data_IF_375196515996
#
_entry.id   IF_375196515996
#
_cell.length_a   1.000
_cell.length_b   1.000
_cell.length_c   1.000
_cell.angle_alpha   90.00
_cell.angle_beta   90.00
_cell.angle_gamma   90.00
#
_symmetry.space_group_name_H-M   'P 1'
#
loop_
_entity.id
_entity.type
_entity.pdbx_description
1 polymer ?
#
# COMPACT_ATOMS: atom_id res chain seq x y z
N UNK A 1 -15.67 28.45 3.42
CA UNK A 1 -14.33 28.12 3.20
C UNK A 1 -13.99 27.80 1.88
N UNK A 2 -13.21 27.66 1.58
CA UNK A 2 -12.42 27.69 0.09
C UNK A 2 -12.55 25.73 0.12
N UNK A 3 -13.22 25.33 -0.66
CA UNK A 3 -12.84 23.64 -0.52
C UNK A 3 -11.21 23.51 -1.37
N UNK A 4 -10.95 22.35 -0.87
CA UNK A 4 -9.46 21.94 -1.36
C UNK A 4 -9.57 21.44 -2.79
N UNK A 5 -9.11 21.93 -3.86
CA UNK A 5 -9.04 21.57 -4.91
C UNK A 5 -8.99 19.47 -5.34
N UNK A 6 -7.84 19.34 -4.48
CA UNK A 6 -7.26 18.04 -4.49
C UNK A 6 -6.99 17.81 -3.49
N UNK A 7 -6.28 15.99 -2.87
CA UNK A 7 -6.05 15.35 -2.07
C UNK A 7 -4.99 14.76 -2.13
N UNK A 8 -3.69 14.83 -2.66
CA UNK A 8 -2.44 14.19 -2.14
C UNK A 8 -2.35 13.53 -1.04
N UNK A 9 -2.98 11.91 -0.63
CA UNK A 9 -2.35 11.19 0.55
C UNK A 9 -1.30 10.32 0.02
N UNK A 10 -0.22 10.51 0.96
CA UNK A 10 1.08 9.80 0.42
C UNK A 10 1.53 9.10 1.68
N UNK A 11 1.73 7.90 1.69
CA UNK A 11 2.33 6.91 2.44
C UNK A 11 3.75 5.92 2.24
N UNK A 12 4.47 6.15 2.68
CA UNK A 12 5.64 5.01 3.19
C UNK A 12 5.13 4.17 3.50
N UNK A 13 5.57 2.56 3.27
CA UNK A 13 5.36 1.79 4.23
C UNK A 13 6.78 1.33 5.35
N UNK A 14 6.72 0.96 6.25
CA UNK A 14 7.87 0.73 7.33
C UNK A 14 8.63 2.05 7.90
N UNK A 15 8.20 3.05 7.54
CA UNK A 15 9.22 4.27 7.38
C UNK A 15 8.77 4.92 9.31
N UNK A 16 10.08 4.64 9.90
CA UNK A 16 9.99 5.32 11.05
C UNK A 16 10.22 6.58 11.22
N UNK A 17 9.59 6.95 12.17
CA UNK A 17 9.57 8.63 12.48
C UNK A 17 10.65 9.55 12.66
N UNK A 18 12.06 8.84 12.87
CA UNK A 18 13.12 9.10 13.25
C UNK A 18 13.77 9.46 12.05
N UNK A 19 13.78 8.84 10.78
CA UNK A 19 14.53 8.43 9.74
C UNK A 19 14.29 9.69 8.75
N UNK A 20 14.17 11.22 9.47
CA UNK A 20 14.05 12.31 8.69
C UNK A 20 14.77 13.22 8.95
N UNK A 21 15.54 14.23 8.27
CA UNK A 21 16.14 15.37 9.11
C UNK A 21 15.47 16.34 9.34
N UNK A 22 14.06 16.69 9.24
CA UNK A 22 12.75 17.22 10.28
C UNK A 22 12.75 16.84 11.12
N UNK A 23 13.11 15.45 11.39
CA UNK A 23 12.79 14.86 12.81
C UNK A 23 13.91 14.60 13.72
N UNK A 24 14.73 15.10 13.07
CA UNK A 24 16.34 15.21 13.92
C UNK A 24 17.38 13.94 13.28
N UNK A 25 16.98 12.81 12.11
CA UNK A 25 18.12 12.21 12.27
C UNK A 25 19.31 12.39 11.76
N UNK A 26 20.91 12.23 12.60
CA UNK A 26 21.85 12.85 12.19
C UNK A 26 22.31 12.87 11.15
N UNK A 27 22.77 12.15 10.09
CA UNK A 27 23.12 11.09 8.97
C UNK A 27 22.25 11.49 7.74
N UNK A 28 21.06 11.58 7.92
CA UNK A 28 20.15 11.27 6.69
C UNK A 28 19.48 12.52 6.19
N UNK A 29 19.87 12.98 4.89
CA UNK A 29 18.81 14.12 5.20
C UNK A 29 17.88 13.78 3.76
N UNK A 30 16.73 14.41 3.95
CA UNK A 30 15.95 14.25 3.46
C UNK A 30 14.87 15.78 2.97
N UNK A 31 15.51 16.89 2.26
CA UNK A 31 15.44 18.12 1.90
C UNK A 31 14.45 18.32 1.34
N UNK A 32 13.71 17.28 0.54
CA UNK A 32 12.34 17.65 0.03
C UNK A 32 11.12 17.57 1.01
N UNK A 33 10.99 16.50 1.71
CA UNK A 33 10.12 16.45 3.44
C UNK A 33 10.54 17.24 4.27
N UNK A 34 11.27 17.49 4.35
CA UNK A 34 11.68 18.95 5.23
C UNK A 34 11.09 20.15 4.52
N UNK A 35 11.09 20.36 3.04
CA UNK A 35 10.40 21.55 2.55
C UNK A 35 8.90 21.57 2.92
N UNK A 36 8.57 20.37 2.70
CA UNK A 36 6.90 20.12 2.82
C UNK A 36 6.51 20.45 4.13
N UNK A 37 7.27 20.00 5.34
CA UNK A 37 6.97 20.07 6.65
C UNK A 37 7.41 21.67 7.25
N UNK A 38 8.20 22.58 6.40
CA UNK A 38 8.81 23.75 6.31
C UNK A 38 7.56 24.75 6.05
N UNK A 39 6.61 24.41 5.08
CA UNK A 39 5.71 25.12 4.50
C UNK A 39 4.25 24.23 5.04
N UNK A 40 4.02 23.89 5.85
CA UNK A 40 2.89 23.00 6.75
C UNK A 40 3.00 22.79 8.04
N UNK A 41 2.31 21.93 8.57
CA UNK A 41 1.87 21.20 10.11
C UNK A 41 2.76 20.03 10.52
N UNK A 42 3.85 19.78 10.80
CA UNK A 42 5.07 18.30 11.37
C UNK A 42 3.96 18.17 12.71
N UNK A 43 3.16 16.90 12.70
CA UNK A 43 3.02 16.11 14.23
C UNK A 43 3.81 15.05 14.92
N UNK A 44 4.43 15.71 15.66
CA UNK A 44 5.61 15.56 16.77
C UNK A 44 4.93 13.99 17.61
N UNK A 45 3.96 13.58 17.62
CA UNK A 45 3.08 13.09 18.18
C UNK A 45 1.82 11.90 17.77
N UNK A 46 2.09 11.36 16.01
CA UNK A 46 1.19 10.95 15.55
C UNK A 46 1.67 9.01 16.21
N UNK A 47 0.30 8.54 16.30
CA UNK A 47 0.52 7.11 16.41
C UNK A 47 -0.82 5.99 15.32
N UNK A 48 -0.14 5.34 15.08
CA UNK A 48 -1.18 4.09 14.61
C UNK A 48 -1.62 3.44 15.22
N UNK A 49 -2.80 2.93 14.44
CA UNK A 49 -4.01 2.24 15.79
C UNK A 49 -3.37 0.21 15.76
N UNK A 50 -2.38 0.11 15.09
CA UNK A 50 -1.73 -1.16 14.95
C UNK A 50 -0.60 -1.34 14.27
N UNK A 51 0.53 -2.16 15.28
CA UNK A 51 1.66 -1.88 14.45
C UNK A 51 2.10 -3.01 13.32
N UNK A 52 1.04 -3.42 12.46
CA UNK A 52 1.45 -4.53 11.70
C UNK A 52 0.62 -3.58 10.08
N UNK A 53 0.76 -4.16 9.08
CA UNK A 53 0.69 -3.29 7.72
C UNK A 53 -0.98 -3.11 7.75
N UNK A 54 -1.21 -4.40 7.84
CA UNK A 54 -2.95 -4.58 6.87
C UNK A 54 -3.98 -3.45 7.74
N UNK A 55 -3.93 -4.19 8.70
CA UNK A 55 -4.79 -3.77 9.95
C UNK A 55 -4.67 -2.41 10.34
N UNK A 56 -3.63 -1.71 10.64
CA UNK A 56 -2.78 -0.52 10.31
C UNK A 56 -3.36 0.73 9.11
N UNK A 57 -3.36 -0.09 7.83
CA UNK A 57 -3.81 0.83 7.19
C UNK A 57 -5.23 0.46 6.82
N UNK A 58 -6.10 -0.59 7.30
CA UNK A 58 -7.82 -0.96 7.28
C UNK A 58 -8.02 0.52 8.66
N UNK A 59 -7.12 0.54 9.60
CA UNK A 59 -8.05 1.31 10.41
C UNK A 59 -8.24 3.39 10.06
N UNK A 60 -6.77 3.23 8.85
CA UNK A 60 -6.45 4.51 8.40
C UNK A 60 -7.49 4.82 7.46
N UNK A 61 -7.96 3.94 6.57
CA UNK A 61 -9.04 3.74 5.32
C UNK A 61 -10.53 3.92 6.11
N UNK A 62 -10.19 3.33 7.40
CA UNK A 62 -12.23 3.55 7.57
C UNK A 62 -12.13 4.34 8.43
N UNK A 63 -11.10 5.21 9.30
CA UNK A 63 -11.08 6.18 10.16
C UNK A 63 -11.49 5.47 12.08
N UNK A 64 -11.37 4.15 11.87
CA UNK A 64 -11.77 3.51 12.83
C UNK A 64 -10.71 2.42 13.46
N UNK A 65 -11.04 2.55 14.56
CA UNK A 65 -9.99 1.31 15.56
C UNK A 65 -9.65 -0.23 14.79
N UNK A 66 -9.10 -0.73 15.05
CA UNK A 66 -9.20 -2.24 14.80
C UNK A 66 -10.43 -2.70 15.55
N UNK A 67 -10.65 -2.76 16.46
CA UNK A 67 -11.63 -3.39 17.84
C UNK A 67 -13.35 -3.15 16.90
N UNK A 68 -13.46 -2.06 16.01
CA UNK A 68 -14.66 -1.35 15.75
C UNK A 68 -14.74 -2.43 14.31
N UNK A 69 -13.61 -2.39 13.36
CA UNK A 69 -13.69 -2.66 12.17
C UNK A 69 -13.27 -4.51 11.98
N UNK A 70 -12.53 -4.84 12.98
CA UNK A 70 -12.29 -6.17 12.95
C UNK A 70 -11.07 -6.56 11.62
N UNK A 71 -10.78 -6.15 10.72
CA UNK A 71 -9.55 -6.38 9.95
C UNK A 71 -8.01 -6.20 10.88
N UNK A 72 -7.78 -7.77 11.69
CA UNK A 72 -6.88 -7.77 12.66
C UNK A 72 -5.73 -8.34 12.56
N UNK A 73 -5.40 -8.78 11.47
CA UNK A 73 -3.87 -8.65 10.88
C UNK A 73 -3.78 -8.90 9.43
N UNK A 74 -2.50 -9.12 8.73
CA UNK A 74 -2.48 -9.05 7.11
C UNK A 74 -3.15 -10.19 6.78
N UNK A 75 -3.91 -10.13 5.85
CA UNK A 75 -4.49 -11.20 5.14
C UNK A 75 -6.26 -11.52 5.81
N UNK A 76 -6.37 -10.42 6.14
CA UNK A 76 -7.98 -10.76 7.33
C UNK A 76 -8.96 -9.58 6.55
N UNK A 77 -9.72 -9.81 5.92
CA UNK A 77 -10.63 -9.13 5.03
C UNK A 77 -11.26 -7.83 5.49
N UNK A 78 -11.41 -7.03 5.11
CA UNK A 78 -12.31 -5.76 5.75
C UNK A 78 -14.07 -6.17 5.26
N UNK A 79 -14.75 -6.34 6.38
CA UNK A 79 -15.67 -6.79 6.30
C UNK A 79 -16.79 -5.51 5.39
N UNK A 80 -17.67 -6.56 4.52
CA UNK A 80 -18.37 -5.93 3.70
C UNK A 80 -19.38 -5.22 4.54
N UNK A 81 -19.74 -3.62 4.11
CA UNK A 81 -20.98 -2.75 5.13
C UNK A 81 -19.60 -1.80 5.76
N UNK A 82 -18.74 -2.29 6.38
CA UNK A 82 -17.41 -0.87 6.70
C UNK A 82 -17.45 0.27 5.82
N UNK A 83 -17.61 1.40 5.64
CA UNK A 83 -17.38 2.04 4.84
C UNK A 83 -16.21 2.82 4.89
N UNK A 84 -15.30 3.67 4.09
CA UNK A 84 -14.04 3.53 3.95
C UNK A 84 -13.96 5.68 3.15
N UNK A 85 -12.67 5.70 3.34
CA UNK A 85 -12.46 6.85 3.13
C UNK A 85 -13.05 7.17 1.48
N UNK A 86 -12.86 6.05 0.68
CA UNK A 86 -13.60 6.48 -0.49
C UNK A 86 -15.10 7.32 -0.73
N UNK A 87 -15.73 6.11 0.21
CA UNK A 87 -17.33 6.74 0.62
C UNK A 87 -17.89 7.78 0.98
N UNK A 88 -16.69 8.31 1.97
CA UNK A 88 -16.37 9.92 2.81
C UNK A 88 -16.65 10.57 1.52
N UNK A 89 -15.08 10.72 0.64
CA UNK A 89 -15.33 11.98 -0.19
C UNK A 89 -15.82 12.13 -1.41
N UNK A 90 -16.33 10.95 -1.83
CA UNK A 90 -17.40 10.58 -3.00
C UNK A 90 -18.54 11.41 -2.69
N UNK A 91 -19.63 11.24 -1.18
CA UNK A 91 -20.04 11.89 -0.80
C UNK A 91 -20.12 13.41 -0.55
N UNK A 92 -18.79 14.19 -0.49
CA UNK A 92 -18.64 15.00 -0.49
C UNK A 92 -18.20 15.40 -2.00
N UNK A 93 -18.41 14.86 -2.96
CA UNK A 93 -17.93 15.40 -4.13
C UNK A 93 -16.67 15.21 -4.56
N UNK A 94 -15.56 14.51 -3.96
CA UNK A 94 -14.03 14.11 -4.61
C UNK A 94 -14.17 13.07 -4.68
N UNK A 95 -13.20 12.55 -5.56
CA UNK A 95 -13.01 11.58 -6.18
C UNK A 95 -12.03 10.79 -5.23
N UNK A 96 -12.11 9.17 -5.09
CA UNK A 96 -11.31 8.87 -4.24
C UNK A 96 -10.12 7.68 -5.60
N UNK A 97 -9.03 7.93 -5.22
CA UNK A 97 -8.06 7.23 -6.27
C UNK A 97 -6.80 6.99 -5.66
N UNK A 98 -6.17 5.13 -5.61
CA UNK A 98 -5.12 4.47 -5.34
C UNK A 98 -4.14 4.47 -6.50
N UNK A 99 -3.09 4.82 -5.90
CA UNK A 99 -1.60 4.72 -7.25
C UNK A 99 -0.58 3.72 -5.60
N UNK A 100 -0.68 2.54 -5.69
CA UNK A 100 0.53 1.92 -5.08
C UNK A 100 -0.61 0.55 -3.94
N UNK A 101 -0.28 0.79 -2.84
CA UNK A 101 -0.56 -0.35 -1.78
C UNK A 101 -1.87 0.03 -0.79
N UNK A 102 -2.45 -1.23 -0.52
CA UNK A 102 -3.17 -0.79 0.33
C UNK A 102 -2.73 -2.28 1.11
N UNK A 103 -2.96 -3.30 0.54
CA UNK A 103 -2.66 -4.80 1.62
C UNK A 103 -4.59 -5.11 1.52
N UNK A 104 -5.00 -4.37 1.10
CA UNK A 104 -6.41 -5.31 1.05
C UNK A 104 -6.79 -6.56 0.40
N UNK A 105 -7.67 -7.07 1.08
CA UNK A 105 -8.47 -8.24 1.20
C UNK A 105 -9.64 -8.09 0.86
N UNK A 106 -10.32 -8.50 -0.12
CA UNK A 106 -11.56 -8.68 -0.48
C UNK A 106 -12.58 -9.46 0.36
N UNK A 107 -13.76 -9.28 0.93
CA UNK A 107 -14.67 -10.01 1.85
C UNK A 107 -15.51 -10.69 0.69
N UNK A 108 -14.55 -11.51 0.46
CA UNK A 108 -15.30 -12.39 -0.84
C UNK A 108 -16.83 -13.06 -0.20
N UNK A 109 -16.93 -13.66 0.71
CA UNK A 109 -17.65 -14.55 1.11
C UNK A 109 -19.22 -12.98 1.80
N UNK A 110 -19.13 -12.54 1.82
CA UNK A 110 -19.61 -11.12 2.33
C UNK A 110 -20.15 -10.39 1.33
N UNK A 111 -19.38 -10.38 0.38
CA UNK A 111 -20.13 -9.74 -1.20
C UNK A 111 -20.72 -10.74 -1.98
N UNK A 112 -20.48 -12.07 -1.93
CA UNK A 112 -21.52 -13.05 -2.41
C UNK A 112 -22.76 -13.37 -1.61
N UNK A 113 -22.28 -13.11 -0.59
CA UNK A 113 -24.12 -13.21 0.15
C UNK A 113 -25.15 -11.82 0.06
N UNK A 114 -24.23 -10.72 -0.46
CA UNK A 114 -25.03 -9.59 -0.85
C UNK A 114 -25.46 -9.77 -2.29
N UNK A 115 -24.73 -9.94 -2.94
CA UNK A 115 -24.64 -10.47 -4.80
C UNK A 115 -23.79 -9.22 -4.91
N UNK A 116 -22.95 -9.07 -4.63
CA UNK A 116 -22.04 -7.73 -5.17
C UNK A 116 -21.15 -8.47 -6.32
N UNK A 117 -21.26 -8.31 -7.78
CA UNK A 117 -20.22 -8.85 -8.65
C UNK A 117 -19.20 -7.70 -8.38
N UNK A 118 -17.91 -8.57 -8.30
CA UNK A 118 -16.35 -7.85 -8.41
C UNK A 118 -16.53 -6.90 -9.22
N UNK A 119 -16.55 -6.97 -10.29
CA UNK A 119 -16.47 -6.57 -11.57
C UNK A 119 -17.83 -5.51 -12.17
N UNK A 120 -18.77 -5.05 -10.88
CA UNK A 120 -19.00 -3.75 -11.14
C UNK A 120 -18.68 -2.86 -10.19
N UNK A 121 -19.46 -1.48 -10.58
CA UNK A 121 -18.51 -0.58 -9.91
C UNK A 121 -18.62 -0.34 -8.59
N UNK A 122 -19.33 -0.88 -7.89
CA UNK A 122 -20.14 -1.30 -6.44
C UNK A 122 -18.89 -1.75 -5.88
N UNK A 123 -19.00 -3.04 -6.34
CA UNK A 123 -18.28 -4.48 -5.79
C UNK A 123 -16.64 -4.29 -5.92
N UNK A 124 -16.14 -3.46 -7.60
CA UNK A 124 -14.82 -3.05 -7.57
C UNK A 124 -14.46 -2.46 -6.49
N UNK A 125 -15.30 -1.18 -6.21
CA UNK A 125 -14.68 -0.71 -4.91
C UNK A 125 -14.89 -1.11 -3.75
N UNK A 126 -15.99 -2.02 -2.92
CA UNK A 126 -15.61 -2.65 -2.04
C UNK A 126 -14.68 -3.54 -1.72
N UNK A 127 -14.56 -4.45 -2.80
CA UNK A 127 -12.64 -5.53 -3.16
C UNK A 127 -11.75 -4.68 -3.01
N UNK A 128 -11.35 -2.90 -3.39
CA UNK A 128 -10.29 -2.24 -3.66
C UNK A 128 -10.46 -0.72 -2.05
N UNK A 129 -10.91 -1.54 -1.40
CA UNK A 129 -11.20 -1.08 -0.02
C UNK A 129 -11.92 0.60 -0.11
N UNK A 130 -12.69 0.74 -1.07
CA UNK A 130 -13.51 2.27 -1.51
C UNK A 130 -12.53 2.74 -2.46
N UNK A 131 -11.24 2.56 -2.90
CA UNK A 131 -10.87 3.25 -3.88
C UNK A 131 -10.91 3.20 -5.43
N UNK A 132 -11.02 3.89 -6.41
CA UNK A 132 -10.93 3.73 -7.56
C UNK A 132 -9.51 3.81 -8.05
N UNK A 133 -9.31 2.65 -8.37
CA UNK A 133 -7.70 1.69 -8.77
C UNK A 133 -7.30 2.38 -10.06
N UNK A 134 -6.27 3.50 -9.90
CA UNK A 134 -5.23 3.68 -10.98
C UNK A 134 -4.62 2.61 -11.32
N UNK A 135 -3.76 2.20 -10.23
CA UNK A 135 -2.55 0.90 -10.47
C UNK A 135 -2.93 0.01 -8.65
N UNK A 136 -2.86 -0.86 -8.82
CA UNK A 136 -2.77 -1.74 -7.44
C UNK A 136 -1.21 -2.47 -7.44
N UNK A 137 -0.50 -1.95 -6.87
CA UNK A 137 0.96 -2.63 -6.48
C UNK A 137 1.13 -3.01 -4.42
N UNK A 138 1.15 -4.01 -4.11
CA UNK A 138 1.25 -3.89 -2.82
C UNK A 138 2.96 -3.78 -1.91
N UNK A 139 3.61 -3.89 -3.49
CA UNK A 139 5.00 -3.21 -3.54
C UNK A 139 5.94 -5.21 -3.63
N UNK A 140 5.62 -6.01 -3.53
CA UNK A 140 6.74 -7.19 -3.75
C UNK A 140 5.88 -8.00 -4.30
N UNK A 141 6.57 -9.19 -4.88
CA UNK A 141 6.20 -9.98 -5.63
C UNK A 141 7.34 -11.56 -4.76
N UNK A 142 7.23 -11.86 -3.60
CA UNK A 142 8.14 -13.02 -2.94
C UNK A 142 7.38 -14.21 -3.44
N UNK A 143 7.88 -15.12 -3.50
CA UNK A 143 8.00 -16.74 -3.94
C UNK A 143 8.68 -17.61 -3.18
N UNK A 144 8.14 -18.67 -2.29
CA UNK A 144 8.37 -19.91 -2.13
C UNK A 144 7.85 -21.51 -2.47
N UNK A 145 7.90 -22.25 -2.08
CA UNK A 145 7.82 -23.55 -2.45
C UNK A 145 6.31 -23.49 -2.85
N UNK A 146 5.52 -23.07 -1.70
CA UNK A 146 4.12 -23.33 -1.94
C UNK A 146 3.56 -22.24 -2.79
N UNK A 147 4.17 -21.12 -3.71
CA UNK A 147 3.99 -20.18 -4.71
C UNK A 147 4.04 -19.23 -4.13
N UNK A 148 3.51 -17.78 -4.57
CA UNK A 148 3.35 -16.47 -4.52
C UNK A 148 2.80 -16.59 -2.97
N UNK A 149 3.44 -15.28 -2.07
CA UNK A 149 2.03 -14.95 -1.18
C UNK A 149 1.34 -14.01 -1.71
N UNK A 150 1.71 -13.22 -3.32
CA UNK A 150 0.58 -12.29 -3.98
C UNK A 150 0.90 -12.57 -5.11
N UNK A 151 0.16 -13.22 -5.88
CA UNK A 151 0.31 -13.09 -7.34
C UNK A 151 -0.05 -11.82 -7.97
N UNK A 152 -0.49 -11.12 -7.45
CA UNK A 152 -0.72 -10.13 -8.19
C UNK A 152 0.68 -9.01 -8.13
N UNK A 153 1.18 -9.34 -7.11
CA UNK A 153 2.41 -8.43 -6.90
C UNK A 153 3.26 -8.03 -7.58
N UNK A 154 3.54 -6.39 -8.05
CA UNK A 154 4.93 -6.00 -9.06
C UNK A 154 4.48 -6.30 -9.91
N UNK A 155 3.01 -6.77 -10.66
CA UNK A 155 2.67 -7.04 -11.92
C UNK A 155 2.85 -6.37 -12.92
N UNK A 156 2.27 -4.92 -13.05
CA UNK A 156 2.74 -3.65 -13.83
C UNK A 156 4.20 -3.43 -13.91
N UNK A 157 4.85 -3.31 -13.02
CA UNK A 157 6.06 -3.16 -12.64
C UNK A 157 7.01 -3.91 -13.26
N UNK A 158 6.84 -5.28 -13.17
CA UNK A 158 7.86 -6.26 -14.10
C UNK A 158 7.65 -6.14 -15.69
N UNK A 159 6.31 -5.88 -15.60
CA UNK A 159 5.91 -5.36 -17.17
C UNK A 159 6.87 -4.29 -17.92
N UNK A 160 6.34 -3.01 -17.05
CA UNK A 160 7.29 -2.48 -17.04
C UNK A 160 9.04 -2.26 -17.09
N UNK A 161 9.58 -2.99 -16.42
CA UNK A 161 11.07 -3.82 -16.43
C UNK A 161 11.08 -4.67 -17.77
N UNK A 162 10.27 -5.45 -18.25
CA UNK A 162 10.60 -6.37 -19.38
C UNK A 162 10.54 -5.40 -20.49
N UNK A 163 9.53 -4.63 -20.30
CA UNK A 163 9.44 -3.67 -21.62
C UNK A 163 10.90 -2.63 -21.74
N UNK A 164 11.90 -2.62 -20.70
CA UNK A 164 12.98 -1.85 -21.04
C UNK A 164 14.09 -2.74 -21.15
N UNK A 165 13.90 -3.92 -21.46
CA UNK A 165 14.85 -5.03 -21.61
C UNK A 165 15.51 -6.09 -20.71
N UNK A 166 15.23 -5.89 -19.33
CA UNK A 166 15.31 -6.82 -18.19
C UNK A 166 14.64 -8.05 -18.12
N UNK A 167 15.50 -8.62 -18.46
CA UNK A 167 15.05 -10.42 -18.66
C UNK A 167 15.31 -11.29 -17.30
N UNK A 168 14.17 -12.15 -16.98
CA UNK A 168 14.60 -12.72 -15.82
C UNK A 168 12.98 -12.93 -15.90
N UNK A 169 12.60 -14.84 -14.67
CA UNK A 169 10.66 -14.99 -14.73
C UNK A 169 10.41 -13.86 -13.31
N UNK A 170 11.47 -13.21 -12.50
CA UNK A 170 11.01 -12.41 -11.44
C UNK A 170 11.68 -11.19 -11.24
N UNK A 171 11.79 -9.86 -12.59
CA UNK A 171 12.21 -8.80 -12.71
C UNK A 171 12.91 -8.16 -11.47
N UNK A 172 11.41 -7.88 -10.46
CA UNK A 172 11.48 -7.18 -9.10
C UNK A 172 12.05 -8.56 -8.54
N UNK A 173 12.38 -9.06 -7.83
CA UNK A 173 12.95 -10.16 -7.50
C UNK A 173 15.00 -9.67 -7.69
N UNK A 174 15.28 -9.97 -9.46
CA UNK A 174 16.34 -9.95 -9.44
C UNK A 174 17.49 -8.82 -10.00
N UNK A 175 16.53 -8.13 -10.53
CA UNK A 175 16.99 -6.28 -10.48
C UNK A 175 16.47 -5.28 -9.25
N UNK A 176 15.67 -5.46 -9.20
CA UNK A 176 15.40 -4.24 -8.18
C UNK A 176 15.64 -4.91 -6.77
N UNK A 177 15.13 -5.57 -6.05
CA UNK A 177 15.62 -6.38 -4.61
C UNK A 177 16.75 -7.26 -4.39
N UNK A 178 17.85 -7.42 -5.05
CA UNK A 178 18.66 -8.53 -5.20
C UNK A 178 20.29 -7.82 -5.66
N UNK A 179 21.44 -8.03 -4.89
CA UNK A 179 22.74 -7.34 -5.40
C UNK A 179 22.98 -8.46 -6.65
N UNK A 180 24.17 -8.19 -7.10
CA UNK A 180 24.70 -9.55 -7.76
C UNK A 180 26.57 -9.55 -7.13
N UNK A 181 26.94 -10.77 -6.72
CA UNK A 181 28.17 -10.62 -6.69
C UNK A 181 29.53 -11.11 -7.85
N UNK A 182 30.56 -11.01 -8.31
CA UNK A 182 31.40 -11.22 -9.12
C UNK A 182 31.34 -12.11 -9.79
N UNK A 183 30.79 -13.60 -9.98
CA UNK A 183 30.49 -14.48 -10.53
C UNK A 183 29.12 -14.10 -11.09
N UNK A 184 28.25 -13.50 -11.10
CA UNK A 184 27.04 -13.53 -11.29
C UNK A 184 25.93 -14.46 -10.59
N UNK A 185 26.04 -14.59 -9.22
CA UNK A 185 24.95 -15.17 -8.59
C UNK A 185 23.98 -14.19 -8.01
N UNK A 186 23.04 -14.08 -8.17
CA UNK A 186 21.92 -13.18 -7.35
C UNK A 186 22.10 -13.33 -5.79
N UNK A 187 22.41 -12.61 -5.07
CA UNK A 187 22.40 -12.38 -3.49
C UNK A 187 21.08 -11.48 -3.21
N UNK A 188 19.77 -12.41 -2.89
CA UNK A 188 18.58 -11.84 -2.91
C UNK A 188 18.42 -11.19 -1.48
N UNK A 189 18.16 -9.94 -1.26
CA UNK A 189 17.76 -9.44 -0.36
C UNK A 189 16.40 -9.99 0.32
N UNK A 190 15.60 -10.84 -0.36
CA UNK A 190 14.74 -11.61 0.27
C UNK A 190 14.59 -12.77 1.31
N UNK A 191 15.31 -13.43 0.30
CA UNK A 191 16.11 -14.53 1.02
C UNK A 191 17.01 -14.58 2.44
N UNK A 192 17.44 -13.64 2.09
CA UNK A 192 18.42 -13.21 2.67
C UNK A 192 19.67 -13.88 2.59
N UNK A 193 20.05 -14.30 1.52
CA UNK A 193 21.27 -15.24 0.49
C UNK A 193 22.07 -13.92 0.76
N UNK A 194 23.26 -13.66 1.59
CA UNK A 194 24.14 -12.97 0.96
C UNK A 194 25.82 -13.67 0.91
#
# INVERSE_FOLDING_TARGET
MAKAKNILFIMFDQLRWDYLSCYGHPHLHTPNIDRLAARGVRFNRAYIQSPICGNSRMSTYTGRYVHSHGASWNGIPLKVGEMTMGDHLRKAGMECWLVGKTHMRADAEGMARLGLEPDSLIGARVAECGFDVFERDDGMRPEGLDGFYDPGGAREYNKYLTDKGYESDNPWHDFANSGLDADGNVLSGWFLKN
#
